data_IF_591443404239
#
_entry.id   IF_591443404239
#
_cell.length_a   1.000
_cell.length_b   1.000
_cell.length_c   1.000
_cell.angle_alpha   90.00
_cell.angle_beta   90.00
_cell.angle_gamma   90.00
#
_symmetry.space_group_name_H-M   'P 1'
#
loop_
_entity.id
_entity.type
_entity.pdbx_description
1 polymer ?
#
# COMPACT_ATOMS: atom_id res chain seq x y z
N UNK A 1 26.66 9.10 7.51
CA UNK A 1 24.96 9.41 7.85
C UNK A 1 24.03 8.52 8.54
N UNK A 2 23.68 7.28 7.34
CA UNK A 2 22.96 6.26 7.98
C UNK A 2 23.00 5.32 9.10
N UNK A 3 24.18 5.39 9.39
CA UNK A 3 24.42 3.96 10.88
C UNK A 3 23.96 4.85 12.19
N UNK A 4 24.34 5.94 11.80
CA UNK A 4 24.27 7.09 13.28
C UNK A 4 22.34 7.25 13.44
N UNK A 5 21.53 7.19 12.17
CA UNK A 5 20.01 7.42 11.95
C UNK A 5 19.29 6.14 12.54
N UNK A 6 20.21 4.94 12.17
CA UNK A 6 19.76 3.51 12.45
C UNK A 6 20.00 3.54 14.19
N UNK A 7 21.23 3.62 14.36
CA UNK A 7 21.06 3.57 16.00
C UNK A 7 20.21 4.64 16.71
N UNK A 8 19.98 6.12 16.14
CA UNK A 8 19.11 6.33 16.92
C UNK A 8 17.30 6.23 16.68
N UNK A 9 16.81 5.39 15.73
CA UNK A 9 16.07 4.57 15.63
C UNK A 9 15.90 3.57 16.35
N UNK A 10 16.82 3.46 16.83
CA UNK A 10 16.81 1.68 17.49
C UNK A 10 16.81 1.88 19.36
N UNK A 11 17.96 3.36 20.07
CA UNK A 11 17.79 3.65 20.93
C UNK A 11 16.14 4.61 21.22
N UNK A 12 15.30 5.04 20.19
CA UNK A 12 13.96 5.78 20.64
C UNK A 12 13.26 4.23 20.77
N UNK A 13 13.37 2.85 20.19
CA UNK A 13 12.38 1.63 19.80
C UNK A 13 12.43 1.23 21.03
N UNK A 14 13.93 1.30 21.63
CA UNK A 14 14.35 0.40 23.50
C UNK A 14 13.40 1.12 24.09
N UNK A 15 12.72 2.49 24.43
CA UNK A 15 12.63 2.72 25.26
C UNK A 15 10.65 2.56 25.15
N UNK A 16 10.29 1.77 26.63
CA UNK A 16 9.00 1.72 26.92
C UNK A 16 7.97 2.73 25.96
N UNK A 17 8.04 3.93 26.23
CA UNK A 17 7.15 4.95 26.10
C UNK A 17 6.83 4.93 24.41
N UNK A 18 8.13 4.51 23.78
CA UNK A 18 7.71 4.32 21.96
C UNK A 18 6.59 3.42 21.86
N UNK A 19 6.85 1.87 22.54
CA UNK A 19 5.73 1.05 22.47
C UNK A 19 4.46 1.32 23.12
N UNK A 20 4.12 1.75 24.47
CA UNK A 20 3.26 2.37 24.44
C UNK A 20 2.39 3.55 23.67
N UNK A 21 2.97 3.88 23.45
CA UNK A 21 2.56 4.80 22.61
C UNK A 21 1.76 4.38 20.74
N UNK A 22 2.74 3.64 20.26
CA UNK A 22 2.45 3.14 19.32
C UNK A 22 1.06 1.73 19.15
N UNK A 23 1.11 0.80 20.17
CA UNK A 23 0.37 0.55 21.13
C UNK A 23 -1.19 1.52 20.94
N UNK A 24 -1.05 2.51 21.75
CA UNK A 24 -2.13 3.33 21.74
C UNK A 24 -3.22 3.81 20.28
N UNK A 25 -1.28 4.22 19.84
CA UNK A 25 -2.54 4.79 18.10
C UNK A 25 -2.84 3.25 17.57
N UNK A 26 -2.20 2.27 17.31
CA UNK A 26 -2.94 1.00 17.03
C UNK A 26 -4.32 0.90 17.15
N UNK A 27 -4.68 0.79 18.71
CA UNK A 27 -5.80 0.78 19.16
C UNK A 27 -6.87 1.91 18.85
N UNK A 28 -6.45 2.92 18.99
CA UNK A 28 -7.33 4.41 18.20
C UNK A 28 -7.16 3.92 16.82
N UNK A 29 -6.79 3.84 16.02
CA UNK A 29 -7.29 2.96 14.56
C UNK A 29 -7.75 2.42 14.31
N UNK A 30 -7.73 1.31 15.16
CA UNK A 30 -9.27 0.10 15.15
C UNK A 30 -10.33 1.02 15.28
N UNK A 31 -10.60 2.23 15.86
CA UNK A 31 -11.97 2.85 16.03
C UNK A 31 -12.30 4.01 14.77
N UNK A 32 -10.95 4.05 14.28
CA UNK A 32 -11.60 4.86 12.86
C UNK A 32 -12.13 3.73 11.51
N UNK A 33 -11.17 2.62 11.40
CA UNK A 33 -11.51 1.49 10.81
C UNK A 33 -12.24 0.59 11.32
N UNK A 34 -12.64 0.67 11.83
CA UNK A 34 -13.87 -0.21 12.30
C UNK A 34 -15.23 -0.63 11.46
N UNK A 35 -15.43 0.52 11.11
CA UNK A 35 -16.51 0.23 10.07
C UNK A 35 -15.96 -0.62 8.72
N UNK A 36 -16.72 -1.45 8.53
CA UNK A 36 -16.59 -2.56 7.07
C UNK A 36 -16.61 -1.67 5.87
N UNK A 37 -15.78 -1.80 5.03
CA UNK A 37 -15.64 -1.19 3.74
C UNK A 37 -17.06 -2.80 3.11
N UNK A 38 -17.78 -1.83 2.36
CA UNK A 38 -19.12 -2.90 1.70
C UNK A 38 -18.28 -3.97 0.89
N UNK A 39 -18.92 -4.77 0.66
CA UNK A 39 -18.36 -6.05 0.20
C UNK A 39 -19.18 -5.40 -1.56
N UNK A 40 -19.89 -4.80 -1.94
CA UNK A 40 -20.14 -4.37 -3.31
C UNK A 40 -19.16 -3.08 -3.49
N UNK A 41 -18.43 -2.60 -2.55
CA UNK A 41 -17.95 -1.51 -3.25
C UNK A 41 -17.17 -1.30 -4.80
N UNK A 42 -17.66 -0.67 -5.27
CA UNK A 42 -16.60 -0.46 -7.06
C UNK A 42 -16.36 0.56 -7.02
N UNK A 43 -15.27 0.89 -7.75
CA UNK A 43 -14.59 1.86 -8.40
C UNK A 43 -15.08 2.28 -9.84
N UNK A 44 -15.85 1.25 -10.02
CA UNK A 44 -16.27 1.26 -11.60
C UNK A 44 -15.26 1.60 -12.70
N UNK A 45 -14.85 2.44 -13.46
CA UNK A 45 -13.70 2.63 -14.77
C UNK A 45 -12.92 3.14 -14.26
N UNK A 46 -12.52 3.99 -12.72
CA UNK A 46 -11.15 4.48 -12.44
C UNK A 46 -10.04 3.98 -12.48
N UNK A 47 -9.29 4.39 -13.16
CA UNK A 47 -7.55 3.52 -13.22
C UNK A 47 -7.25 3.39 -11.68
N UNK A 48 -6.98 2.28 -11.40
CA UNK A 48 -6.14 1.74 -10.30
C UNK A 48 -4.89 1.03 -10.87
N UNK A 49 -4.23 1.62 -9.79
CA UNK A 49 -2.79 0.75 -10.06
C UNK A 49 -2.50 0.73 -8.64
N UNK A 50 -1.73 -0.64 -8.05
CA UNK A 50 -1.95 -1.34 -6.94
C UNK A 50 -0.27 -1.19 -6.94
N UNK A 51 1.12 -1.14 -5.87
CA UNK A 51 2.25 -1.20 -5.76
C UNK A 51 2.19 -2.04 -5.46
N UNK A 52 3.02 -3.43 -5.10
CA UNK A 52 3.16 -4.68 -4.16
C UNK A 52 5.17 -4.97 -4.18
N UNK A 53 5.39 -4.92 -2.86
CA UNK A 53 6.84 -4.70 -2.67
C UNK A 53 7.10 -6.45 -2.95
N UNK A 54 7.95 -7.03 -3.28
CA UNK A 54 8.84 -8.17 -3.55
C UNK A 54 10.07 -8.62 -2.08
N UNK A 55 10.06 -7.70 -1.88
CA UNK A 55 10.85 -8.08 -0.24
C UNK A 55 10.45 -7.92 0.99
N UNK A 56 8.69 -7.55 1.14
CA UNK A 56 8.34 -7.01 2.29
C UNK A 56 8.36 -7.73 3.63
N UNK A 57 9.17 -8.81 4.10
CA UNK A 57 9.40 -9.90 4.63
C UNK A 57 10.23 -10.33 4.44
N UNK A 58 11.90 -9.79 4.03
CA UNK A 58 12.79 -10.65 4.05
C UNK A 58 13.80 -11.17 5.09
N UNK A 59 13.49 -10.41 5.96
CA UNK A 59 13.68 -10.98 7.29
C UNK A 59 13.19 -11.29 8.45
N UNK A 60 11.94 -12.16 7.64
CA UNK A 60 11.33 -13.03 9.24
C UNK A 60 11.53 -14.57 8.05
N UNK A 61 11.33 -15.32 9.20
CA UNK A 61 11.04 -16.57 9.06
C UNK A 61 10.01 -17.32 8.46
N UNK A 62 10.65 -18.33 7.40
CA UNK A 62 9.37 -18.31 6.49
C UNK A 62 8.06 -19.10 6.60
N UNK A 63 7.90 -19.55 7.98
CA UNK A 63 7.03 -20.10 8.36
C UNK A 63 6.21 -19.36 9.27
N UNK A 64 6.99 -17.99 9.28
CA UNK A 64 5.67 -17.15 9.94
C UNK A 64 5.73 -15.69 8.88
N UNK A 65 6.71 -15.80 7.35
CA UNK A 65 6.37 -15.09 6.23
C UNK A 65 4.71 -15.42 5.82
N UNK A 66 4.37 -16.65 5.46
CA UNK A 66 3.25 -16.93 4.88
C UNK A 66 2.49 -16.67 5.73
N UNK A 67 1.97 -16.30 7.18
CA UNK A 67 0.83 -16.09 7.96
C UNK A 67 0.54 -14.37 7.72
N UNK A 68 2.07 -13.76 7.69
CA UNK A 68 2.33 -12.49 7.32
C UNK A 68 1.99 -11.66 5.92
N UNK A 69 1.71 -12.68 5.30
CA UNK A 69 2.01 -12.31 3.59
C UNK A 69 -0.05 -12.65 3.59
N UNK A 70 -0.61 -13.54 3.59
CA UNK A 70 -1.49 -13.72 3.64
C UNK A 70 -2.72 -12.63 3.62
N UNK A 71 -2.63 -12.03 4.58
CA UNK A 71 -4.11 -10.87 5.08
C UNK A 71 -3.86 -9.47 3.83
N UNK A 72 -2.53 -9.13 3.35
CA UNK A 72 -1.85 -8.55 3.08
C UNK A 72 -2.35 -8.76 1.33
N UNK A 73 -2.09 -9.92 0.82
CA UNK A 73 -2.47 -10.41 -0.31
C UNK A 73 -3.94 -10.45 -0.79
N UNK A 74 -4.61 -11.07 0.81
CA UNK A 74 -6.20 -11.07 0.12
C UNK A 74 -6.78 -9.45 -0.17
N UNK A 75 -6.07 -8.29 0.69
CA UNK A 75 -6.48 -7.32 0.64
C UNK A 75 -5.97 -6.53 -0.31
N UNK A 76 -5.07 -6.84 -1.42
CA UNK A 76 -4.90 -6.31 -2.86
C UNK A 76 -5.40 -6.74 -3.41
N UNK A 77 -5.51 -8.03 -3.44
CA UNK A 77 -7.05 -8.79 -4.69
C UNK A 77 -7.75 -7.97 -4.57
N UNK A 78 -8.41 -7.78 -3.42
CA UNK A 78 -9.76 -6.88 -3.20
C UNK A 78 -9.82 -5.59 -3.74
N UNK A 79 -9.03 -4.91 -3.13
CA UNK A 79 -8.39 -3.01 -3.68
C UNK A 79 -8.40 -3.65 -5.25
N UNK A 80 -7.47 -4.45 -5.52
CA UNK A 80 -7.46 -4.21 -7.12
C UNK A 80 -8.74 -5.08 -8.25
N UNK A 81 -9.43 -5.75 -7.37
CA UNK A 81 -10.96 -6.08 -8.12
C UNK A 81 -11.81 -5.17 -7.99
N UNK A 82 -11.90 -4.16 -6.71
CA UNK A 82 -13.10 -2.80 -6.82
C UNK A 82 -12.52 -2.14 -7.88
N UNK A 83 -11.88 -1.88 -8.99
CA UNK A 83 -11.80 -1.41 -10.04
C UNK A 83 -11.68 -2.01 -11.24
N UNK A 84 -12.62 -1.91 -12.57
CA UNK A 84 -12.84 -2.91 -13.68
C UNK A 84 -11.40 -2.29 -14.37
N UNK A 85 -10.60 -1.44 -14.30
CA UNK A 85 -9.17 -1.08 -14.96
C UNK A 85 -7.77 -1.82 -13.70
N UNK A 86 -8.56 -2.10 -13.02
CA UNK A 86 -7.66 -2.34 -11.50
C UNK A 86 -6.04 -3.24 -11.77
N UNK A 87 -5.20 -2.93 -11.76
CA UNK A 87 -3.85 -3.48 -11.72
C UNK A 87 -2.86 -3.67 -11.10
N UNK A 88 -2.01 -4.96 -10.78
CA UNK A 88 -1.32 -4.87 -9.65
C UNK A 88 0.31 -4.94 -10.12
N UNK A 89 1.37 -4.54 -9.87
CA UNK A 89 2.54 -4.11 -10.48
C UNK A 89 3.68 -4.68 -9.22
N UNK A 90 4.22 -5.50 -9.26
CA UNK A 90 4.99 -6.06 -8.35
C UNK A 90 6.78 -5.06 -8.52
N UNK A 91 7.31 -4.82 -7.80
CA UNK A 91 8.49 -3.95 -7.73
C UNK A 91 9.23 -4.48 -7.29
N UNK A 92 10.24 -4.52 -7.98
CA UNK A 92 11.53 -5.51 -8.16
C UNK A 92 12.15 -4.97 -6.88
N UNK A 93 12.79 -5.84 -5.85
CA UNK A 93 13.81 -5.83 -4.96
C UNK A 93 13.51 -4.38 -3.91
N UNK A 94 11.76 -4.40 -3.82
CA UNK A 94 11.43 -2.93 -2.90
C UNK A 94 11.04 -3.49 -2.08
N UNK A 95 11.52 -3.29 -0.34
CA UNK A 95 11.03 -3.94 0.59
C UNK A 95 9.22 -2.47 1.06
N UNK A 96 8.88 -2.64 2.18
CA UNK A 96 7.65 -1.94 2.73
C UNK A 96 7.51 -0.94 2.12
N UNK A 97 8.71 0.17 2.29
CA UNK A 97 8.52 1.26 1.81
C UNK A 97 9.12 1.88 0.66
N UNK A 98 8.11 1.49 -0.39
CA UNK A 98 8.46 1.47 -2.02
C UNK A 98 8.39 2.56 -2.19
N UNK A 99 8.09 4.04 -2.08
CA UNK A 99 8.20 5.22 -1.93
C UNK A 99 9.67 5.85 -1.99
N UNK A 100 10.21 5.23 -0.84
CA UNK A 100 11.18 5.74 0.24
C UNK A 100 12.61 5.00 -1.27
N UNK A 101 12.70 3.48 -1.59
CA UNK A 101 13.28 2.94 -1.80
C UNK A 101 13.59 2.77 -3.82
N UNK A 102 12.14 3.18 -4.11
CA UNK A 102 11.83 2.89 -5.70
C UNK A 102 11.04 3.99 -6.20
N UNK A 103 11.54 5.50 -5.78
CA UNK A 103 10.54 6.40 -6.23
C UNK A 103 10.25 6.00 -8.16
N UNK A 104 11.36 6.06 -8.94
CA UNK A 104 11.06 6.19 -10.06
C UNK A 104 10.15 5.19 -10.63
N UNK A 105 9.73 4.02 -9.64
CA UNK A 105 8.66 3.07 -9.97
C UNK A 105 7.23 3.54 -9.15
N UNK A 106 7.55 4.37 -8.75
CA UNK A 106 5.73 4.87 -8.13
C UNK A 106 5.72 6.13 -8.96
N UNK A 107 6.93 7.09 -9.51
CA UNK A 107 6.32 8.11 -10.89
C UNK A 107 6.15 7.59 -12.00
N UNK A 108 6.76 6.11 -12.65
CA UNK A 108 6.34 5.60 -13.70
C UNK A 108 5.04 5.39 -13.08
N UNK A 109 4.31 4.54 -12.73
CA UNK A 109 2.93 3.78 -11.84
C UNK A 109 1.86 5.06 -11.77
N UNK A 110 2.44 6.55 -11.45
CA UNK A 110 1.50 7.58 -11.55
C UNK A 110 1.40 8.04 -13.28
N UNK A 111 2.63 8.24 -14.11
CA UNK A 111 2.40 8.52 -15.93
C UNK A 111 1.59 7.64 -16.30
N UNK A 112 1.64 6.14 -15.85
CA UNK A 112 0.99 5.51 -16.21
C UNK A 112 -1.09 5.75 -16.28
N UNK A 113 -0.72 5.88 -14.60
CA UNK A 113 -2.66 5.64 -14.18
C UNK A 113 -2.93 6.84 -15.54
N UNK A 114 -2.11 8.17 -15.39
CA UNK A 114 -2.57 9.65 -16.10
C UNK A 114 -2.89 9.45 -17.76
N UNK A 115 -1.59 8.39 -18.36
CA UNK A 115 -1.87 8.18 -19.47
C UNK A 115 -2.94 7.38 -19.95
N UNK A 116 -3.39 6.51 -18.86
CA UNK A 116 -4.55 5.89 -19.01
C UNK A 116 -6.05 7.03 -19.19
N UNK A 117 -5.65 7.71 -18.10
CA UNK A 117 -7.42 8.80 -17.80
C UNK A 117 -6.73 9.50 -19.48
N UNK A 118 -6.18 10.42 -20.28
CA UNK A 118 -5.75 10.72 -21.07
C UNK A 118 -6.52 10.24 -22.48
N UNK A 119 -6.07 8.81 -22.94
CA UNK A 119 -6.54 7.77 -23.32
C UNK A 119 -8.23 7.44 -23.59
N UNK A 120 -8.91 7.97 -22.50
CA UNK A 120 -10.05 7.35 -22.46
C UNK A 120 -10.90 8.54 -23.30
N UNK A 121 -11.84 8.09 -24.06
CA UNK A 121 -12.57 8.93 -25.09
C UNK A 121 -14.04 9.61 -23.77
N UNK A 122 -13.70 11.23 -23.77
CA UNK A 122 -14.50 12.11 -23.07
C UNK A 122 -15.57 11.23 -22.82
N UNK A 123 -16.66 11.06 -22.07
CA UNK A 123 -17.86 11.10 -22.27
C UNK A 123 -18.56 12.65 -22.42
N UNK A 124 -18.64 12.86 -23.88
CA UNK A 124 -19.66 13.99 -24.12
C UNK A 124 -20.84 14.54 -23.12
N UNK A 125 -20.83 15.10 -22.27
CA UNK A 125 -21.92 15.90 -21.87
C UNK A 125 -23.26 15.93 -22.24
N UNK A 126 -24.25 14.88 -21.60
CA UNK A 126 -25.89 15.06 -22.37
C UNK A 126 -26.77 16.11 -22.06
N UNK A 127 -26.28 16.56 -23.12
CA UNK A 127 -27.28 18.11 -23.26
C UNK A 127 -29.06 18.02 -22.85
N UNK A 128 -29.60 18.26 -21.41
CA UNK A 128 -31.03 18.30 -21.76
C UNK A 128 -31.53 18.96 -22.13
#
# INVERSE_FOLDING_TARGET
>A
MGAQVAASVNANKAKPGYWRTLRSELIASQSVFSSPVYLQEHCGDIPLLLLRADRAYNDVPDDVCAALAEAPHQTHRRIVSASARGKQLAVPGAAHDIQLERLQAVVSAVQDVLNTVAASPETKPRRR
#
